data_IF_203803000908
#
_entry.id   IF_203803000908
#
_cell.length_a   1.000
_cell.length_b   1.000
_cell.length_c   1.000
_cell.angle_alpha   90.00
_cell.angle_beta   90.00
_cell.angle_gamma   90.00
#
_symmetry.space_group_name_H-M   'P 1'
#
loop_
_entity.id
_entity.type
_entity.pdbx_description
1 polymer ?
#
# COMPACT_ATOMS: atom_id res chain seq x y z
N UNK A 1 20.42 33.37 -70.25
CA UNK A 1 20.68 31.60 -69.26
C UNK A 1 20.66 32.24 -68.19
N UNK A 2 20.08 31.34 -66.79
CA UNK A 2 20.26 30.88 -65.78
C UNK A 2 19.72 29.95 -65.21
N UNK A 3 20.29 29.30 -64.49
CA UNK A 3 19.58 27.90 -64.32
C UNK A 3 18.69 27.79 -62.99
N UNK A 4 17.42 27.32 -63.24
CA UNK A 4 17.09 26.62 -62.19
C UNK A 4 17.65 25.53 -61.42
N UNK A 5 17.54 26.13 -60.10
CA UNK A 5 18.74 24.94 -58.92
C UNK A 5 17.08 23.94 -58.46
N UNK A 6 17.16 22.68 -59.14
CA UNK A 6 15.68 22.11 -58.86
C UNK A 6 16.39 21.01 -57.65
N UNK A 7 16.48 21.32 -56.28
CA UNK A 7 16.80 20.82 -55.04
C UNK A 7 16.10 19.84 -54.79
N UNK A 8 15.95 18.66 -55.24
CA UNK A 8 15.47 17.07 -54.92
C UNK A 8 15.97 17.10 -53.22
N UNK A 9 15.26 17.30 -52.03
CA UNK A 9 15.05 17.17 -51.15
C UNK A 9 15.44 15.37 -51.36
N UNK A 10 16.02 14.40 -50.12
CA UNK A 10 16.09 13.00 -51.07
C UNK A 10 14.48 12.73 -49.72
N UNK A 11 13.91 11.93 -50.44
CA UNK A 11 12.44 11.35 -49.40
C UNK A 11 13.45 10.21 -48.62
N UNK A 12 13.75 10.85 -47.41
CA UNK A 12 14.07 9.52 -46.49
C UNK A 12 13.16 8.33 -46.11
N UNK A 13 13.07 7.64 -47.05
CA UNK A 13 12.33 6.49 -46.40
C UNK A 13 12.96 5.84 -45.13
N UNK A 14 12.51 6.06 -44.20
CA UNK A 14 12.76 5.37 -43.03
C UNK A 14 11.57 4.91 -42.60
N UNK A 15 10.99 3.13 -42.18
CA UNK A 15 10.48 2.49 -42.08
C UNK A 15 10.17 3.08 -40.60
N UNK A 16 9.62 4.30 -40.41
CA UNK A 16 9.21 5.03 -38.98
C UNK A 16 7.55 4.53 -39.07
N UNK A 17 7.44 4.09 -38.07
CA UNK A 17 5.50 4.63 -37.43
C UNK A 17 5.21 5.86 -37.49
N UNK A 18 4.11 5.65 -38.62
CA UNK A 18 3.58 6.84 -38.96
C UNK A 18 3.51 7.86 -37.96
N UNK A 19 3.74 8.88 -37.90
CA UNK A 19 3.29 9.43 -36.61
C UNK A 19 1.86 10.60 -36.83
N UNK A 20 1.27 10.35 -37.53
CA UNK A 20 -0.19 10.65 -38.04
C UNK A 20 -1.18 10.82 -37.01
N UNK A 21 -1.68 12.38 -37.44
CA UNK A 21 -3.07 12.49 -36.23
C UNK A 21 -3.78 11.90 -36.94
N UNK A 22 -4.91 11.03 -36.25
CA UNK A 22 -6.02 10.42 -36.87
C UNK A 22 -7.17 11.21 -36.93
N UNK A 23 -6.93 12.54 -36.48
CA UNK A 23 -8.25 13.65 -36.44
C UNK A 23 -7.68 14.10 -38.30
N UNK A 24 -6.71 14.92 -38.78
CA UNK A 24 -6.42 15.01 -39.95
C UNK A 24 -5.65 14.66 -40.62
N UNK A 25 -5.39 13.89 -40.69
CA UNK A 25 -3.97 12.83 -41.42
C UNK A 25 -2.81 13.35 -41.30
N UNK A 26 -2.40 14.82 -40.52
CA UNK A 26 -0.86 15.13 -40.74
C UNK A 26 0.03 14.21 -39.96
N UNK A 27 1.26 14.18 -41.01
CA UNK A 27 2.15 13.44 -40.64
C UNK A 27 3.69 14.51 -39.64
N UNK A 28 3.70 13.68 -38.51
CA UNK A 28 4.98 14.35 -37.57
C UNK A 28 6.09 13.84 -37.60
N UNK A 29 7.20 14.28 -37.38
CA UNK A 29 9.06 13.44 -37.60
C UNK A 29 8.58 12.83 -36.13
N UNK A 30 7.65 12.94 -35.39
CA UNK A 30 7.73 12.68 -33.67
C UNK A 30 6.84 12.18 -33.08
N UNK A 31 6.31 11.58 -32.14
CA UNK A 31 5.30 11.44 -30.97
C UNK A 31 5.27 12.42 -30.37
N UNK A 32 6.34 13.21 -29.88
CA UNK A 32 5.91 14.28 -29.52
C UNK A 32 5.14 15.47 -30.07
N UNK A 33 5.95 15.98 -31.12
CA UNK A 33 5.20 16.57 -32.18
C UNK A 33 3.89 16.83 -32.44
N UNK A 34 3.41 15.11 -32.93
CA UNK A 34 2.20 14.80 -32.75
C UNK A 34 1.32 14.83 -31.64
N UNK A 35 1.73 14.70 -30.39
CA UNK A 35 1.32 15.16 -29.03
C UNK A 35 0.98 16.40 -28.85
N UNK A 36 2.23 17.33 -29.46
CA UNK A 36 1.87 18.77 -29.45
C UNK A 36 0.57 19.42 -30.35
N UNK A 37 0.40 18.64 -31.51
CA UNK A 37 -0.36 18.96 -32.34
C UNK A 37 -2.09 18.72 -32.06
N UNK A 38 -2.16 17.80 -31.76
CA UNK A 38 -3.35 17.42 -31.08
C UNK A 38 -3.79 18.10 -29.83
N UNK A 39 -2.85 18.56 -29.18
CA UNK A 39 -2.87 19.10 -27.89
C UNK A 39 -3.47 20.60 -28.69
N UNK A 40 -3.11 21.24 -29.47
CA UNK A 40 -3.32 22.50 -29.87
C UNK A 40 -4.30 22.48 -30.98
N UNK A 41 -4.63 21.75 -32.00
CA UNK A 41 -5.54 21.76 -33.07
C UNK A 41 -6.88 20.69 -32.74
N UNK A 42 -6.46 19.62 -31.81
CA UNK A 42 -7.44 19.00 -31.64
C UNK A 42 -8.03 18.81 -29.96
N UNK A 43 -8.17 19.81 -29.38
CA UNK A 43 -8.02 19.76 -27.99
C UNK A 43 -9.58 19.04 -27.20
N UNK A 44 -10.71 19.13 -27.79
CA UNK A 44 -11.91 17.94 -27.67
C UNK A 44 -11.71 16.48 -27.79
N UNK A 45 -10.67 16.18 -28.86
CA UNK A 45 -10.75 14.49 -28.91
C UNK A 45 -9.16 14.22 -28.41
N UNK A 46 -8.49 14.94 -27.85
CA UNK A 46 -7.16 14.76 -27.03
C UNK A 46 -7.77 14.99 -25.25
N UNK A 47 -8.73 15.82 -25.03
CA UNK A 47 -9.23 15.80 -23.87
C UNK A 47 -9.83 14.12 -23.20
N UNK A 48 -10.53 13.71 -24.79
CA UNK A 48 -11.30 13.14 -24.81
C UNK A 48 -10.70 11.06 -24.39
N UNK A 49 -9.32 11.11 -25.14
CA UNK A 49 -8.34 10.31 -24.99
C UNK A 49 -7.24 9.84 -23.34
N UNK A 50 -7.52 10.92 -23.23
CA UNK A 50 -6.72 11.11 -21.94
C UNK A 50 -7.56 10.62 -21.18
N UNK A 51 -7.21 9.05 -20.31
CA UNK A 51 -7.72 8.54 -19.25
C UNK A 51 -7.16 9.36 -17.95
N UNK A 52 -8.30 10.19 -17.67
CA UNK A 52 -8.38 10.86 -16.05
C UNK A 52 -8.37 9.68 -15.12
N UNK A 53 -8.84 8.43 -14.94
CA UNK A 53 -9.17 7.52 -14.00
C UNK A 53 -7.70 7.16 -13.18
N UNK A 54 -6.38 7.36 -13.40
CA UNK A 54 -5.59 7.64 -12.60
C UNK A 54 -5.73 7.99 -11.12
N UNK A 55 -6.84 7.22 -10.71
CA UNK A 55 -6.89 7.42 -9.34
C UNK A 55 -5.73 7.59 -8.05
N UNK A 56 -4.80 8.64 -7.74
CA UNK A 56 -3.88 8.15 -7.03
C UNK A 56 -4.60 7.63 -5.64
N UNK A 57 -4.02 6.40 -4.94
CA UNK A 57 -4.27 5.93 -3.90
C UNK A 57 -4.13 7.09 -2.99
N UNK A 58 -4.87 7.33 -1.75
CA UNK A 58 -4.75 8.07 -0.91
C UNK A 58 -3.85 7.42 0.28
N UNK A 59 -2.98 7.95 0.63
CA UNK A 59 -2.48 7.26 1.96
C UNK A 59 -2.89 7.88 3.53
N UNK A 60 -3.18 6.58 3.40
CA UNK A 60 -3.80 5.94 4.91
C UNK A 60 -3.24 6.76 6.33
N UNK A 61 -3.72 6.88 7.35
CA UNK A 61 -3.01 7.18 8.51
C UNK A 61 -2.17 5.54 8.53
N UNK A 62 -2.91 4.84 7.96
CA UNK A 62 -1.71 3.66 8.99
C UNK A 62 -0.70 3.01 7.82
N UNK A 63 -1.20 3.38 7.07
CA UNK A 63 0.37 3.25 5.97
C UNK A 63 1.07 4.04 5.93
N UNK A 64 0.70 5.26 6.53
CA UNK A 64 2.35 6.11 6.99
C UNK A 64 2.49 5.54 8.65
N UNK A 65 1.93 5.38 9.23
CA UNK A 65 2.65 4.72 10.47
C UNK A 65 3.52 3.47 10.06
N UNK A 66 3.12 2.24 9.35
CA UNK A 66 3.73 1.45 8.71
C UNK A 66 5.10 2.04 8.38
N UNK A 67 4.94 3.02 7.47
CA UNK A 67 6.19 3.23 7.05
C UNK A 67 7.15 3.73 7.89
N UNK A 68 6.52 4.52 8.68
CA UNK A 68 7.38 5.26 9.49
C UNK A 68 8.34 4.16 10.47
N UNK A 69 7.06 3.01 10.75
CA UNK A 69 7.96 1.67 11.60
C UNK A 69 8.99 1.42 10.78
N UNK A 70 8.87 0.38 9.29
CA UNK A 70 9.85 0.49 8.61
C UNK A 70 11.22 1.47 8.52
N UNK A 71 11.01 2.77 8.38
CA UNK A 71 12.11 3.61 8.33
C UNK A 71 12.97 3.17 9.42
N UNK A 72 12.56 3.20 10.85
CA UNK A 72 12.90 3.38 11.93
C UNK A 72 13.85 1.75 11.96
N UNK A 73 12.63 0.77 11.52
CA UNK A 73 13.73 -1.05 11.68
C UNK A 73 14.88 -0.52 10.77
N UNK A 74 15.18 -0.09 9.96
CA UNK A 74 16.23 0.33 8.85
C UNK A 74 16.94 1.33 9.80
N UNK A 75 16.58 1.70 10.21
CA UNK A 75 18.02 2.60 11.19
C UNK A 75 18.25 2.12 11.93
N UNK A 76 17.62 1.06 12.98
CA UNK A 76 18.09 0.11 14.01
C UNK A 76 18.94 -0.75 13.38
N UNK A 77 18.87 -1.34 12.39
CA UNK A 77 19.40 -2.68 11.69
C UNK A 77 20.66 -2.11 11.23
N UNK A 78 21.00 -1.05 10.14
CA UNK A 78 22.28 -0.19 10.14
C UNK A 78 22.06 1.05 10.04
N UNK A 79 22.30 2.17 10.62
CA UNK A 79 22.56 3.14 11.06
C UNK A 79 23.42 3.86 9.51
N UNK A 80 24.25 3.53 8.87
CA UNK A 80 25.02 3.77 8.33
C UNK A 80 24.00 3.33 6.55
N UNK A 81 22.99 2.66 6.67
CA UNK A 81 22.35 2.24 5.28
C UNK A 81 21.52 3.65 4.50
N UNK A 82 22.05 3.93 3.23
CA UNK A 82 22.11 4.99 2.08
C UNK A 82 20.76 4.64 1.62
N UNK A 83 19.99 3.44 1.35
CA UNK A 83 19.35 3.64 0.69
C UNK A 83 17.84 3.29 0.75
N UNK A 84 17.76 3.75 1.78
CA UNK A 84 16.14 3.64 2.40
C UNK A 84 15.36 3.97 1.57
N UNK A 85 14.96 4.90 0.42
CA UNK A 85 13.80 4.69 -0.35
C UNK A 85 13.82 3.57 -0.92
N UNK A 86 15.06 2.71 -1.35
CA UNK A 86 14.94 1.46 -2.11
C UNK A 86 14.46 0.71 -1.46
N UNK A 87 14.83 -0.02 -0.29
CA UNK A 87 14.62 -0.54 1.08
C UNK A 87 12.61 -0.47 1.16
N UNK A 88 12.63 0.64 1.29
CA UNK A 88 11.21 1.25 1.66
C UNK A 88 10.25 0.25 0.37
N UNK A 89 10.48 0.75 -0.53
CA UNK A 89 9.64 0.46 -2.06
C UNK A 89 9.81 -1.03 -2.02
N UNK A 90 10.22 -2.19 -1.36
CA UNK A 90 10.42 -3.26 -1.89
C UNK A 90 9.25 -3.45 -0.37
N UNK A 91 9.29 -3.33 1.05
CA UNK A 91 8.23 -3.38 1.76
C UNK A 91 6.48 -2.92 1.37
N UNK A 92 6.48 -2.02 0.42
CA UNK A 92 5.53 -1.24 -0.29
C UNK A 92 4.85 -1.72 -1.19
N UNK A 93 5.07 -2.85 -1.86
CA UNK A 93 4.75 -3.03 -3.32
C UNK A 93 3.33 -2.50 -3.91
N UNK A 94 2.48 -1.44 -3.44
CA UNK A 94 1.57 -1.33 -4.05
C UNK A 94 1.40 0.67 -4.15
N UNK A 95 2.95 1.07 -3.64
CA UNK A 95 3.42 2.31 -3.48
C UNK A 95 4.66 2.44 -5.04
N UNK A 96 4.43 3.47 -5.30
CA UNK A 96 5.70 3.76 -6.31
C UNK A 96 6.53 4.20 -5.40
N UNK A 97 8.14 3.91 -5.63
CA UNK A 97 9.18 4.78 -5.19
C UNK A 97 9.30 6.18 -4.69
N UNK A 98 8.92 6.80 -6.10
CA UNK A 98 8.50 8.34 -6.32
C UNK A 98 7.06 8.81 -4.87
N UNK A 99 6.25 8.02 -4.99
CA UNK A 99 5.38 7.87 -3.74
C UNK A 99 5.66 7.77 -2.14
N UNK A 100 6.62 7.11 -2.41
CA UNK A 100 7.63 6.93 -0.40
C UNK A 100 8.45 8.35 -0.64
N UNK A 101 9.46 8.34 -1.56
CA UNK A 101 10.12 9.71 -1.26
C UNK A 101 9.44 10.82 -0.75
N UNK A 102 8.01 10.92 -1.47
CA UNK A 102 7.64 12.30 -1.38
C UNK A 102 6.70 12.22 -0.55
N UNK A 103 6.46 10.86 0.50
CA UNK A 103 5.48 10.94 1.53
C UNK A 103 6.71 11.03 2.76
N UNK A 104 8.27 10.58 2.57
CA UNK A 104 9.55 11.16 3.71
C UNK A 104 9.41 12.67 3.70
N UNK A 105 9.04 13.49 2.55
CA UNK A 105 9.16 14.80 2.66
C UNK A 105 8.29 15.62 3.82
N UNK A 106 7.11 14.79 3.73
CA UNK A 106 6.16 15.53 4.77
C UNK A 106 6.36 15.84 6.16
N UNK A 107 5.85 16.77 6.62
CA UNK A 107 6.21 17.02 8.01
C UNK A 107 5.48 16.27 8.65
N UNK A 108 4.32 15.46 8.57
CA UNK A 108 3.37 14.63 9.68
C UNK A 108 4.40 13.41 9.31
N UNK A 109 4.98 12.86 8.66
CA UNK A 109 5.84 11.51 8.55
C UNK A 109 7.00 11.64 9.84
N UNK A 110 7.46 13.07 8.94
CA UNK A 110 8.87 13.28 10.21
C UNK A 110 8.75 13.39 11.64
N UNK A 111 7.74 14.43 11.63
CA UNK A 111 6.87 14.29 13.34
C UNK A 111 6.74 12.80 13.77
N UNK A 112 6.05 12.04 13.37
CA UNK A 112 6.06 10.43 13.77
C UNK A 112 7.00 10.00 13.96
N UNK A 113 7.76 9.73 12.78
CA UNK A 113 9.49 9.60 12.82
C UNK A 113 9.68 9.54 14.24
N UNK A 114 10.09 10.92 14.48
CA UNK A 114 10.47 11.79 15.40
C UNK A 114 10.15 10.98 16.63
N UNK A 115 8.88 10.90 16.69
CA UNK A 115 7.68 10.67 18.28
C UNK A 115 8.28 9.42 18.48
N UNK A 116 8.36 8.71 17.33
CA UNK A 116 8.80 6.95 17.51
C UNK A 116 10.26 6.51 17.96
N UNK A 117 10.55 7.49 17.17
CA UNK A 117 12.72 7.21 17.74
C UNK A 117 12.77 7.89 19.60
N UNK A 118 12.19 8.99 19.94
CA UNK A 118 11.97 9.35 21.00
C UNK A 118 11.23 7.89 22.17
N UNK A 119 10.28 7.60 21.85
CA UNK A 119 9.78 6.50 22.31
C UNK A 119 10.81 5.12 22.21
N UNK A 120 10.84 4.95 21.31
CA UNK A 120 12.30 3.48 21.66
C UNK A 120 13.46 3.70 22.31
N UNK A 121 13.76 5.51 22.10
CA UNK A 121 15.28 5.57 23.06
C UNK A 121 15.26 6.07 24.56
N UNK A 122 13.56 5.77 24.75
CA UNK A 122 13.03 6.31 25.93
C UNK A 122 13.53 4.36 26.74
N UNK A 123 14.18 4.34 28.26
CA UNK A 123 14.15 3.46 28.74
C UNK A 123 12.86 2.90 28.92
N UNK A 124 12.55 1.51 28.63
CA UNK A 124 11.29 0.76 28.75
C UNK A 124 11.31 1.34 30.86
N UNK A 125 10.09 1.49 31.23
CA UNK A 125 9.34 1.47 32.47
C UNK A 125 9.76 0.32 32.82
N UNK A 126 10.72 -0.41 33.32
CA UNK A 126 10.20 -1.51 33.88
C UNK A 126 9.43 -1.82 34.57
N UNK A 127 8.35 -3.27 34.26
CA UNK A 127 6.62 -3.63 35.13
C UNK A 127 7.84 -3.72 36.21
N UNK A 128 6.85 -2.47 37.08
CA UNK A 128 7.29 -2.67 38.91
C UNK A 128 7.50 -4.12 39.26
N UNK A 129 8.64 -4.49 39.85
CA UNK A 129 9.37 -5.62 39.95
C UNK A 129 7.96 -5.81 41.08
N UNK A 130 7.27 -6.70 41.49
CA UNK A 130 6.13 -6.85 42.28
C UNK A 130 7.04 -7.81 43.24
N UNK A 131 6.74 -7.19 44.26
CA UNK A 131 7.25 -7.72 45.32
C UNK A 131 7.11 -9.10 45.40
N UNK A 132 7.87 -10.69 45.30
CA UNK A 132 7.56 -11.75 45.29
C UNK A 132 6.97 -12.11 46.78
N UNK A 133 5.63 -12.01 46.99
CA UNK A 133 5.51 -12.63 48.30
C UNK A 133 5.65 -14.08 48.39
N UNK A 134 6.21 -14.50 49.20
CA UNK A 134 6.38 -16.09 49.02
C UNK A 134 4.62 -16.25 49.81
N UNK A 135 3.72 -17.17 48.79
CA UNK A 135 2.31 -17.07 49.21
C UNK A 135 2.21 -18.69 49.92
N UNK A 136 2.80 -18.36 51.41
CA UNK A 136 2.76 -19.94 51.90
C UNK A 136 1.35 -20.25 52.40
N UNK A 137 0.74 -20.83 51.40
CA UNK A 137 -0.35 -21.38 51.70
C UNK A 137 -0.51 -23.12 51.02
N UNK A 138 -0.83 -24.00 52.12
CA UNK A 138 -0.68 -25.14 52.56
C UNK A 138 -1.60 -25.89 51.53
N UNK A 139 -1.63 -27.00 51.39
CA UNK A 139 -2.27 -27.77 50.16
C UNK A 139 -3.66 -28.58 50.85
N UNK A 140 -4.99 -27.38 50.86
CA UNK A 140 -6.21 -28.36 51.21
C UNK A 140 -6.65 -28.88 49.63
N UNK A 141 -6.60 -30.65 50.14
CA UNK A 141 -7.61 -31.56 48.86
C UNK A 141 -9.08 -31.27 48.86
N UNK A 142 -9.11 -31.78 47.81
CA UNK A 142 -10.60 -31.73 46.97
C UNK A 142 -11.96 -32.64 47.86
N UNK A 143 -12.80 -31.55 47.79
CA UNK A 143 -14.44 -32.29 48.01
C UNK A 143 -15.51 -31.96 46.92
N UNK A 144 -15.86 -32.68 45.87
CA UNK A 144 -17.20 -33.23 45.27
C UNK A 144 -17.39 -34.33 45.51
N UNK A 145 -18.83 -34.56 45.70
CA UNK A 145 -20.49 -33.73 44.59
C UNK A 145 -21.32 -34.09 45.49
N UNK A 146 -22.32 -33.13 45.31
CA UNK A 146 -23.81 -33.40 45.21
C UNK A 146 -24.77 -32.38 44.46
N UNK A 147 -25.22 -32.87 43.60
CA UNK A 147 -26.38 -32.46 42.69
C UNK A 147 -27.45 -33.61 43.00
N UNK A 148 -28.49 -33.77 43.04
CA UNK A 148 -29.58 -33.44 41.59
C UNK A 148 -30.94 -32.70 41.96
N UNK A 149 -31.04 -32.13 40.54
CA UNK A 149 -32.67 -32.07 40.29
C UNK A 149 -33.51 -31.80 40.91
N UNK A 150 -34.00 -30.70 40.45
CA UNK A 150 -35.57 -30.76 39.60
C UNK A 150 -36.30 -29.60 39.17
N UNK A 151 -36.98 -30.05 37.87
CA UNK A 151 -38.34 -29.41 37.86
C UNK A 151 -38.19 -27.87 37.54
N UNK A 152 -39.30 -27.56 36.75
CA UNK A 152 -40.16 -28.13 35.67
C UNK A 152 -40.01 -26.67 34.29
N UNK A 153 -40.43 -27.53 32.91
CA UNK A 153 -41.91 -26.94 32.14
C UNK A 153 -42.29 -25.62 31.84
N UNK A 154 -41.69 -24.70 30.37
CA UNK A 154 -42.45 -25.16 29.25
C UNK A 154 -44.11 -24.47 29.03
N UNK A 155 -43.96 -23.59 28.53
CA UNK A 155 -44.87 -22.51 27.95
C UNK A 155 -44.80 -22.33 26.17
N UNK A 156 -45.18 -22.99 25.52
CA UNK A 156 -45.32 -22.81 24.08
C UNK A 156 -46.08 -21.39 23.42
N UNK A 157 -46.14 -20.66 22.70
CA UNK A 157 -47.01 -20.20 21.82
C UNK A 157 -46.35 -19.57 20.56
N UNK A 158 -47.22 -20.75 19.75
CA UNK A 158 -47.03 -20.37 18.34
C UNK A 158 -48.07 -19.23 17.43
N UNK A 159 -47.43 -18.53 16.40
CA UNK A 159 -48.39 -18.23 15.73
C UNK A 159 -48.15 -16.80 14.87
N UNK A 160 -48.37 -17.65 12.97
CA UNK A 160 -47.55 -16.14 11.92
C UNK A 160 -48.92 -16.00 11.32
N UNK A 161 -48.88 -15.00 10.12
CA UNK A 161 -47.90 -14.02 9.40
C UNK A 161 -49.09 -12.78 8.90
N UNK A 162 -48.71 -12.51 7.86
CA UNK A 162 -48.08 -12.77 6.63
C UNK A 162 -47.84 -11.01 6.02
N UNK A 163 -46.72 -10.43 5.24
CA UNK A 163 -47.27 -9.55 4.10
C UNK A 163 -46.36 -8.40 4.23
N UNK A 164 -45.36 -8.48 3.49
CA UNK A 164 -44.51 -7.00 3.11
C UNK A 164 -43.32 -7.08 2.88
N UNK A 165 -42.94 -7.58 1.27
CA UNK A 165 -41.81 -7.20 0.26
C UNK A 165 -41.78 -5.83 -0.24
N UNK A 166 -40.84 -4.53 -0.26
CA UNK A 166 -39.96 -5.02 -1.75
C UNK A 166 -38.72 -4.64 -1.12
N UNK A 167 -37.76 -5.34 -1.80
CA UNK A 167 -36.61 -4.59 -2.79
C UNK A 167 -35.47 -3.81 -1.93
N UNK A 168 -34.54 -4.22 -1.44
CA UNK A 168 -33.26 -3.79 -0.34
C UNK A 168 -32.69 -4.76 -1.52
N UNK A 169 -31.81 -4.73 -2.88
CA UNK A 169 -30.79 -5.04 -3.20
C UNK A 169 -29.42 -4.73 -1.93
N UNK A 170 -29.08 -5.62 -1.08
CA UNK A 170 -27.62 -5.76 -0.55
C UNK A 170 -27.11 -6.83 -0.35
N UNK A 171 -26.19 -7.71 -1.60
CA UNK A 171 -25.31 -7.96 -1.78
C UNK A 171 -24.15 -7.75 -1.09
N UNK A 172 -23.98 -8.31 -0.07
CA UNK A 172 -23.20 -8.57 1.04
C UNK A 172 -21.68 -9.57 0.33
N UNK A 173 -20.56 -8.94 1.29
CA UNK A 173 -19.02 -9.64 1.68
C UNK A 173 -18.78 -9.98 0.42
N UNK A 174 -17.96 -9.19 0.43
CA UNK A 174 -16.40 -8.78 0.00
C UNK A 174 -15.57 -9.50 0.88
N UNK A 175 -15.20 -11.15 1.39
CA UNK A 175 -14.54 -11.13 2.30
C UNK A 175 -13.15 -10.62 2.91
N UNK A 176 -13.36 -10.26 4.17
CA UNK A 176 -11.81 -9.88 4.56
C UNK A 176 -10.93 -10.70 4.46
N UNK A 177 -10.28 -10.65 3.38
CA UNK A 177 -8.38 -11.30 3.86
C UNK A 177 -7.62 -10.10 3.83
N UNK A 178 -7.76 -9.57 5.00
CA UNK A 178 -6.52 -9.13 6.07
C UNK A 178 -5.91 -10.07 7.06
N UNK A 179 -4.81 -10.36 6.03
CA UNK A 179 -4.26 -11.27 6.90
C UNK A 179 -2.36 -11.31 6.01
N UNK A 180 -1.90 -10.99 6.19
CA UNK A 180 -0.13 -11.27 6.06
C UNK A 180 0.20 -10.22 4.72
N UNK A 181 1.04 -9.54 5.57
CA UNK A 181 2.14 -8.70 5.45
C UNK A 181 2.88 -7.97 6.17
N UNK A 182 3.59 -9.50 7.05
CA UNK A 182 4.70 -9.14 7.73
C UNK A 182 5.84 -9.96 7.26
N UNK A 183 6.55 -10.20 6.43
CA UNK A 183 7.46 -10.82 5.99
C UNK A 183 9.19 -10.45 6.75
N UNK A 184 8.99 -11.72 7.33
CA UNK A 184 10.24 -12.42 7.68
C UNK A 184 11.85 -11.36 7.60
N UNK A 185 12.44 -10.60 8.76
CA UNK A 185 13.13 -10.01 8.49
C UNK A 185 14.21 -11.17 8.34
N UNK A 186 14.21 -12.18 9.35
CA UNK A 186 15.07 -13.11 9.56
C UNK A 186 15.54 -14.12 8.18
N UNK A 187 14.85 -13.99 7.09
CA UNK A 187 15.13 -14.27 5.73
C UNK A 187 16.31 -14.05 5.25
N UNK A 188 16.24 -12.22 5.25
CA UNK A 188 16.91 -11.37 4.11
C UNK A 188 18.90 -11.56 4.84
N UNK A 189 18.81 -11.98 6.14
CA UNK A 189 20.38 -12.23 7.05
C UNK A 189 21.12 -13.68 6.70
N UNK A 190 20.35 -14.68 6.25
CA UNK A 190 21.18 -15.66 6.30
C UNK A 190 21.83 -15.56 4.69
N UNK A 191 21.63 -15.10 3.67
CA UNK A 191 22.82 -15.11 2.51
C UNK A 191 23.59 -14.75 2.53
N UNK A 192 24.50 -14.54 2.81
CA UNK A 192 25.98 -14.22 3.29
C UNK A 192 26.45 -15.42 3.17
N UNK A 193 27.32 -15.61 1.82
CA UNK A 193 28.43 -16.49 1.96
C UNK A 193 29.72 -16.12 2.71
N UNK A 194 29.75 -17.24 3.11
CA UNK A 194 30.99 -17.56 4.07
C UNK A 194 32.01 -17.46 3.30
N UNK A 195 33.49 -16.69 4.22
CA UNK A 195 34.46 -16.41 3.26
C UNK A 195 35.46 -17.85 3.00
N UNK A 196 36.14 -17.87 2.02
CA UNK A 196 36.49 -19.01 1.80
C UNK A 196 37.97 -19.17 2.68
N UNK A 197 38.63 -20.21 2.86
CA UNK A 197 39.68 -20.59 4.05
C UNK A 197 41.11 -19.97 3.44
#
# INVERSE_FOLDING_TARGET
MASANSGTVPLRSGDADDYRCATCGRSFASKHGLGVHRQKAHIEEYNQEISTGRIKKRWTREEVLLLVQAELLLELADPTFRDINKALSLQFPGRTHEAIKSRRRTEEFRSALSDLRSSHAAPAPGPPLRPFLPSSTPPQQPRLPASPSSVVSSTLLSGPPPGGSPSGTASDVLSSSEATIIYDIDRLLEESPSPPP
#
